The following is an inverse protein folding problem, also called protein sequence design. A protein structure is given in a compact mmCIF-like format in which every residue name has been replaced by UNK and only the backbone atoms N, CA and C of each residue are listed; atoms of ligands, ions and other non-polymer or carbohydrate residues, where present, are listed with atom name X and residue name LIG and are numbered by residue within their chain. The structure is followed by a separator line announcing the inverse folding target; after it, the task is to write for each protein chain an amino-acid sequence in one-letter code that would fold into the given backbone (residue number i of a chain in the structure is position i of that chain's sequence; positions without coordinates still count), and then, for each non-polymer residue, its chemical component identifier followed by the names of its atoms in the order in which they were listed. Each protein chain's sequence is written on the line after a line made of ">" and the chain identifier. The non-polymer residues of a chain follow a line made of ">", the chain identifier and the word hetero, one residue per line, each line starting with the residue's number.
data_IF_219564632683
#
_entry.id   IF_219564632683
#
_cell.length_a   1.000
_cell.length_b   1.000
_cell.length_c   1.000
_cell.angle_alpha   90.00
_cell.angle_beta   90.00
_cell.angle_gamma   90.00
#
_symmetry.space_group_name_H-M   'P 1'
#
loop_
_entity.id
_entity.type
_entity.pdbx_description
1 polymer ?
#
# COMPACT_ATOMS: atom_id res chain seq x y z
N UNK A 1 12.36 -28.27 3.03
CA UNK A 1 12.97 -27.30 2.71
C UNK A 1 12.63 -26.38 4.24
N UNK A 2 13.69 -25.67 4.09
CA UNK A 2 13.78 -24.71 5.30
C UNK A 2 13.00 -23.11 5.35
N UNK A 3 12.52 -22.44 6.24
CA UNK A 3 11.92 -21.48 6.46
C UNK A 3 12.58 -20.80 5.23
N UNK A 4 14.02 -20.45 5.96
CA UNK A 4 14.67 -19.24 5.21
C UNK A 4 14.61 -19.92 3.50
N UNK A 5 14.76 -20.82 3.17
CA UNK A 5 14.81 -21.15 1.80
C UNK A 5 13.56 -20.91 0.75
N UNK A 6 12.32 -20.71 1.76
CA UNK A 6 10.87 -20.63 1.09
C UNK A 6 11.27 -19.49 0.72
N UNK A 7 11.08 -18.46 1.85
CA UNK A 7 11.58 -17.35 1.84
C UNK A 7 12.61 -16.78 0.85
N UNK A 8 13.59 -16.91 0.75
CA UNK A 8 14.27 -16.88 -0.30
C UNK A 8 13.83 -17.05 -2.00
N UNK A 9 13.33 -17.95 -2.18
CA UNK A 9 12.62 -18.57 -3.21
C UNK A 9 11.50 -17.66 -3.67
N UNK A 10 10.70 -16.98 -2.58
CA UNK A 10 9.74 -16.38 -3.16
C UNK A 10 10.03 -14.77 -3.44
N UNK A 11 11.35 -14.39 -2.48
CA UNK A 11 11.50 -13.08 -2.93
C UNK A 11 12.31 -13.38 -4.45
N UNK A 12 13.21 -14.19 -4.82
CA UNK A 12 13.74 -14.47 -5.95
C UNK A 12 13.06 -14.24 -7.42
N UNK A 13 11.51 -14.79 -6.89
CA UNK A 13 10.57 -15.07 -7.95
C UNK A 13 9.66 -14.07 -8.00
N UNK A 14 9.16 -13.43 -6.66
CA UNK A 14 8.15 -12.33 -6.58
C UNK A 14 8.70 -10.85 -7.23
N UNK A 15 10.40 -10.40 -6.81
CA UNK A 15 10.78 -9.09 -6.98
C UNK A 15 10.57 -8.91 -8.42
N UNK A 16 11.34 -10.00 -9.54
CA UNK A 16 11.61 -10.10 -10.88
C UNK A 16 10.06 -9.74 -11.70
N UNK A 17 9.49 -10.62 -10.92
CA UNK A 17 7.80 -10.76 -11.60
C UNK A 17 6.82 -9.44 -11.15
N UNK A 18 6.92 -8.60 -9.97
CA UNK A 18 6.71 -7.46 -9.46
C UNK A 18 6.89 -6.18 -10.72
N UNK A 19 8.59 -6.48 -11.04
CA UNK A 19 8.81 -5.67 -12.30
C UNK A 19 8.71 -5.78 -13.11
N UNK A 20 8.29 -7.03 -13.80
CA UNK A 20 7.69 -6.88 -15.51
C UNK A 20 6.61 -6.91 -15.31
N UNK A 21 5.05 -7.19 -14.35
CA UNK A 21 3.86 -6.59 -14.38
C UNK A 21 3.83 -4.90 -14.04
N UNK A 22 5.02 -4.46 -13.00
CA UNK A 22 4.56 -3.10 -13.51
C UNK A 22 5.01 -2.35 -14.48
N UNK A 23 5.78 -2.91 -15.17
CA UNK A 23 6.37 -2.76 -16.37
C UNK A 23 6.01 -2.80 -17.68
N UNK A 24 5.07 -4.28 -17.72
CA UNK A 24 4.25 -4.19 -18.82
C UNK A 24 2.87 -3.29 -18.28
N UNK A 25 2.42 -3.17 -17.14
CA UNK A 25 1.20 -2.77 -16.87
C UNK A 25 0.10 -2.87 -17.35
N UNK A 26 -0.52 -1.90 -18.22
CA UNK A 26 -2.08 -1.99 -18.34
C UNK A 26 -2.78 -2.85 -18.07
N UNK A 27 -3.38 -3.58 -18.42
CA UNK A 27 -4.28 -5.05 -18.04
C UNK A 27 -3.94 -5.81 -16.95
N UNK A 28 -2.43 -6.40 -17.06
CA UNK A 28 -2.04 -7.18 -16.48
C UNK A 28 -1.96 -6.59 -15.02
N UNK A 29 -1.34 -5.25 -14.98
CA UNK A 29 -1.39 -4.56 -13.32
C UNK A 29 -2.65 -3.94 -13.29
N UNK A 30 -3.57 -3.90 -13.97
CA UNK A 30 -5.00 -3.56 -13.42
C UNK A 30 -5.45 -5.21 -12.85
N UNK A 31 -5.35 -6.27 -13.23
CA UNK A 31 -5.40 -7.43 -12.77
C UNK A 31 -5.46 -7.92 -11.48
N UNK A 32 -3.72 -7.89 -11.65
CA UNK A 32 -3.30 -7.98 -10.41
C UNK A 32 -3.71 -7.07 -9.00
N UNK A 33 -3.57 -6.25 -9.18
CA UNK A 33 -3.94 -5.25 -8.48
C UNK A 33 -5.48 -5.39 -7.81
N UNK A 34 -6.23 -5.86 -8.42
CA UNK A 34 -7.90 -6.30 -8.81
C UNK A 34 -7.70 -7.36 -7.28
N UNK A 35 -6.86 -8.18 -7.85
CA UNK A 35 -6.87 -9.43 -7.12
C UNK A 35 -5.97 -9.04 -5.50
N UNK A 36 -5.37 -8.55 -5.58
CA UNK A 36 -4.47 -7.90 -4.27
C UNK A 36 -5.36 -7.59 -3.47
N UNK A 37 -6.57 -6.38 -4.24
CA UNK A 37 -7.27 -5.47 -3.23
C UNK A 37 -8.30 -6.33 -3.07
N UNK A 38 -8.79 -7.62 -3.70
CA UNK A 38 -9.90 -8.36 -3.11
C UNK A 38 -9.54 -9.17 -1.93
N UNK A 39 -7.95 -9.65 -2.00
CA UNK A 39 -7.76 -10.29 -0.88
C UNK A 39 -7.25 -9.41 0.30
N UNK A 40 -6.71 -8.33 0.44
CA UNK A 40 -6.56 -7.21 1.54
C UNK A 40 -8.27 -6.71 2.22
N UNK A 41 -9.38 -6.90 0.64
CA UNK A 41 -10.57 -6.38 1.78
C UNK A 41 -11.12 -8.03 2.88
N UNK A 42 -10.78 -8.92 1.78
CA UNK A 42 -11.22 -10.04 2.52
C UNK A 42 -10.23 -10.61 3.74
N UNK A 43 -9.18 -10.37 3.86
CA UNK A 43 -8.40 -10.38 5.69
C UNK A 43 -8.86 -9.10 6.55
N UNK A 44 -9.17 -8.32 5.95
CA UNK A 44 -9.58 -7.04 6.60
C UNK A 44 -11.21 -7.62 7.65
N UNK A 45 -12.02 -7.81 6.60
CA UNK A 45 -12.93 -8.29 6.96
C UNK A 45 -12.83 -9.59 7.86
N UNK A 46 -12.17 -10.26 7.45
CA UNK A 46 -11.79 -11.41 8.55
C UNK A 46 -11.85 -11.02 10.06
N UNK A 47 -10.81 -9.98 9.84
CA UNK A 47 -10.19 -9.55 11.10
C UNK A 47 -11.16 -8.56 11.80
N UNK A 48 -12.24 -8.10 10.73
CA UNK A 48 -13.06 -7.42 11.38
C UNK A 48 -14.04 -8.43 12.07
N UNK A 49 -14.20 -9.76 11.90
CA UNK A 49 -15.29 -10.25 12.44
C UNK A 49 -14.90 -11.22 13.60
N UNK A 50 -13.69 -10.96 14.00
CA UNK A 50 -12.92 -11.61 14.86
C UNK A 50 -13.45 -10.49 16.25
N UNK A 51 -13.55 -9.24 15.60
CA UNK A 51 -14.07 -8.45 16.75
C UNK A 51 -15.58 -8.34 16.81
N UNK A 52 -16.42 -9.32 16.23
CA UNK A 52 -18.00 -9.34 16.14
C UNK A 52 -18.37 -8.26 15.79
N UNK A 53 -17.66 -7.86 14.62
CA UNK A 53 -18.32 -6.78 13.19
C UNK A 53 -18.59 -8.04 12.42
N UNK A 54 -19.67 -7.15 11.44
CA UNK A 54 -20.39 -7.91 10.59
C UNK A 54 -20.59 -7.22 9.49
N UNK A 55 -19.45 -7.22 8.56
CA UNK A 55 -19.00 -6.24 7.07
C UNK A 55 -19.89 -6.67 6.24
N UNK A 56 -20.38 -6.09 5.15
CA UNK A 56 -21.26 -6.79 3.82
C UNK A 56 -19.72 -7.22 3.10
N UNK A 57 -19.50 -8.54 3.61
CA UNK A 57 -18.17 -8.87 3.05
C UNK A 57 -18.43 -9.28 1.56
N UNK A 58 -18.69 -10.10 0.61
CA UNK A 58 -18.93 -9.97 -0.45
C UNK A 58 -18.75 -9.00 -1.42
N UNK A 59 -19.74 -8.19 -0.90
CA UNK A 59 -20.08 -6.69 -1.72
C UNK A 59 -18.82 -5.89 -1.29
N UNK A 60 -18.24 -6.09 -0.73
CA UNK A 60 -16.65 -5.12 0.44
C UNK A 60 -16.12 -5.44 -0.86
N UNK A 61 -15.36 -7.00 -0.87
CA UNK A 61 -14.54 -7.14 -1.75
C UNK A 61 -14.92 -6.97 -3.30
N UNK A 62 -16.04 -7.27 -3.93
CA UNK A 62 -16.15 -7.20 -4.75
C UNK A 62 -15.86 -5.85 -5.34
N UNK A 63 -16.63 -4.91 -4.58
CA UNK A 63 -16.37 -3.24 -4.62
C UNK A 63 -14.80 -2.72 -4.41
N UNK A 64 -13.78 -3.42 -3.45
CA UNK A 64 -11.61 -3.37 -3.73
C UNK A 64 -11.73 -3.53 -4.63
N UNK A 65 -12.23 -4.99 -5.62
CA UNK A 65 -11.43 -5.55 -6.72
C UNK A 65 -11.62 -4.71 -7.68
N UNK A 66 -13.00 -4.08 -7.53
CA UNK A 66 -13.22 -2.96 -9.06
C UNK A 66 -12.52 -1.48 -8.94
N UNK A 67 -12.03 -1.45 -8.32
CA UNK A 67 -11.19 0.22 -7.81
C UNK A 67 -10.65 0.04 -8.71
N UNK A 68 -8.61 -0.98 -8.79
CA UNK A 68 -7.98 -0.90 -9.65
C UNK A 68 -8.49 -0.83 -10.70
N UNK A 69 -9.79 -1.77 -11.67
CA UNK A 69 -10.07 -1.58 -12.68
C UNK A 69 -10.76 -0.16 -13.21
N UNK A 70 -11.85 -0.15 -12.31
CA UNK A 70 -12.06 1.62 -12.16
C UNK A 70 -11.02 2.72 -12.59
N UNK A 71 -10.38 2.50 -12.04
CA UNK A 71 -9.07 3.48 -12.41
C UNK A 71 -8.18 3.11 -14.02
N UNK A 72 -8.31 1.66 -14.21
CA UNK A 72 -7.56 1.69 -15.57
C UNK A 72 -8.65 2.04 -16.46
N UNK A 73 -10.01 1.94 -16.55
CA UNK A 73 -11.28 2.19 -17.21
C UNK A 73 -10.99 3.88 -17.42
N UNK A 74 -10.89 4.43 -16.28
CA UNK A 74 -10.74 5.88 -16.67
C UNK A 74 -9.35 6.24 -17.18
N UNK A 75 -8.39 5.41 -16.98
CA UNK A 75 -7.30 5.60 -17.97
C UNK A 75 -7.50 5.76 -19.42
N UNK A 76 -8.57 4.51 -19.55
CA UNK A 76 -8.64 4.84 -21.02
C UNK A 76 -10.04 5.53 -22.04
N UNK A 77 -10.50 6.60 -20.95
CA UNK A 77 -11.39 7.03 -21.14
C UNK A 77 -12.99 6.70 -21.43
N UNK A 78 -13.08 5.28 -21.02
CA UNK A 78 -14.18 4.75 -20.87
C UNK A 78 -15.03 5.04 -19.60
N UNK A 79 -14.62 5.52 -18.35
CA UNK A 79 -15.62 5.59 -17.56
C UNK A 79 -14.42 6.97 -16.72
N UNK A 80 -15.34 7.51 -15.49
CA UNK A 80 -14.98 8.22 -14.77
C UNK A 80 -15.81 8.34 -13.78
N UNK A 81 -14.64 8.14 -12.50
CA UNK A 81 -14.97 7.83 -11.34
C UNK A 81 -15.70 9.08 -10.38
N UNK A 82 -17.31 9.51 -10.66
CA UNK A 82 -17.14 10.69 -9.75
C UNK A 82 -17.72 10.60 -8.26
N UNK A 83 -18.15 11.67 -7.99
CA UNK A 83 -18.23 11.60 -6.43
C UNK A 83 -19.69 10.86 -6.02
N UNK A 84 -20.61 11.23 -7.04
CA UNK A 84 -21.81 10.58 -7.33
C UNK A 84 -21.65 9.41 -7.15
N UNK A 85 -20.94 9.13 -8.34
CA UNK A 85 -20.67 7.40 -7.96
C UNK A 85 -20.50 6.62 -6.52
N UNK A 86 -19.70 7.43 -6.12
CA UNK A 86 -19.08 7.09 -5.10
C UNK A 86 -20.11 7.09 -4.08
N UNK A 87 -20.73 8.00 -3.57
CA UNK A 87 -22.00 7.92 -2.86
C UNK A 87 -22.98 7.04 -3.31
N UNK A 88 -23.52 7.20 -4.23
CA UNK A 88 -24.86 6.23 -4.97
C UNK A 88 -24.56 4.58 -4.43
N UNK A 89 -23.33 4.33 -4.44
CA UNK A 89 -22.57 3.11 -4.11
C UNK A 89 -22.48 2.87 -2.22
N UNK A 90 -22.47 4.29 -1.29
CA UNK A 90 -22.12 4.21 -0.35
C UNK A 90 -23.98 3.77 0.45
N UNK A 91 -24.68 4.55 -0.18
CA UNK A 91 -26.26 4.24 -0.09
C UNK A 91 -27.03 2.73 -0.55
N UNK A 92 -26.33 2.60 -1.90
CA UNK A 92 -26.81 1.02 -1.60
C UNK A 92 -26.63 -0.05 -0.93
N UNK A 93 -25.32 0.03 -0.76
CA UNK A 93 -24.21 -0.56 0.59
C UNK A 93 -25.47 -0.72 1.96
N UNK A 94 -25.86 0.84 2.36
CA UNK A 94 -26.77 1.06 3.52
C UNK A 94 -27.71 0.69 3.33
N UNK A 95 -28.67 0.55 2.02
CA UNK A 95 -29.86 0.50 1.74
C UNK A 95 -29.94 -1.20 1.65
N UNK A 96 -28.76 -2.10 1.47
CA UNK A 96 -28.63 -3.35 1.29
C UNK A 96 -29.09 -4.08 2.40
N UNK A 97 -28.60 -3.31 3.57
CA UNK A 97 -28.54 -3.90 4.95
C UNK A 97 -29.90 -3.71 5.75
N UNK A 98 -31.16 -3.15 5.31
CA UNK A 98 -32.26 -3.33 5.82
C UNK A 98 -33.17 -4.83 5.33
N UNK A 99 -32.18 -5.68 4.20
CA UNK A 99 -32.90 -6.89 4.24
C UNK A 99 -31.35 -7.78 4.82
N UNK A 100 -30.65 -7.58 4.37
CA UNK A 100 -29.24 -8.44 5.03
C UNK A 100 -28.49 -8.34 6.35
N UNK A 101 -29.23 -7.18 6.98
CA UNK A 101 -28.69 -6.84 8.54
C UNK A 101 -30.01 -7.21 9.74
N UNK A 102 -31.19 -6.12 9.16
CA UNK A 102 -32.23 -5.68 9.83
C UNK A 102 -31.62 -5.15 11.34
N UNK A 103 -32.27 -4.25 12.36
CA UNK A 103 -31.76 -3.83 13.42
C UNK A 103 -30.94 -4.24 14.21
N UNK A 104 -31.08 -5.85 14.30
CA UNK A 104 -29.92 -6.58 15.40
C UNK A 104 -28.50 -6.80 15.22
N UNK A 105 -28.47 -6.66 13.55
CA UNK A 105 -27.66 -6.95 13.04
C UNK A 105 -26.37 -5.91 12.68
N UNK A 106 -26.48 -4.56 13.62
CA UNK A 106 -25.68 -3.54 13.57
C UNK A 106 -25.53 -2.81 12.17
N UNK A 107 -26.63 -2.14 11.43
CA UNK A 107 -26.12 -2.04 9.57
C UNK A 107 -25.37 -0.51 9.86
N UNK A 108 -24.74 -0.07 10.95
CA UNK A 108 -23.91 1.04 10.63
C UNK A 108 -22.84 0.78 10.45
N UNK A 109 -22.05 0.02 11.54
CA UNK A 109 -20.96 -0.61 12.30
C UNK A 109 -21.13 -1.82 10.78
N UNK A 110 -21.63 -2.20 10.08
CA UNK A 110 -21.82 -3.79 8.90
C UNK A 110 -21.16 -2.56 7.97
N UNK A 111 -22.14 -1.42 7.60
CA UNK A 111 -21.33 -0.21 6.05
C UNK A 111 -20.20 -0.46 6.43
N UNK A 112 -19.65 0.70 7.43
CA UNK A 112 -18.59 1.30 7.96
C UNK A 112 -17.30 1.03 8.04
N UNK A 113 -17.75 -0.44 8.31
CA UNK A 113 -16.32 -1.52 8.32
C UNK A 113 -16.11 -1.99 6.75
N UNK A 114 -17.77 -2.58 5.91
CA UNK A 114 -17.60 -2.48 4.55
C UNK A 114 -16.77 -1.17 3.67
N UNK A 115 -17.26 0.11 4.16
CA UNK A 115 -16.57 1.25 3.27
C UNK A 115 -15.34 1.60 3.80
N UNK A 116 -14.79 1.04 4.60
CA UNK A 116 -13.25 1.17 5.39
C UNK A 116 -12.48 0.42 4.59
N UNK A 117 -13.33 -0.92 4.40
CA UNK A 117 -12.41 -1.90 3.81
C UNK A 117 -12.19 -1.87 2.30
N UNK A 118 -13.40 -1.56 1.84
CA UNK A 118 -13.25 -1.07 0.29
C UNK A 118 -12.33 0.20 -0.12
N UNK A 119 -12.31 0.86 0.94
CA UNK A 119 -11.40 2.51 0.53
C UNK A 119 -10.04 1.77 0.94
N UNK A 120 -9.41 1.04 2.34
CA UNK A 120 -8.08 0.81 2.67
C UNK A 120 -7.67 -0.23 1.28
N UNK A 121 -8.45 -1.01 1.32
CA UNK A 121 -8.00 -2.38 -0.22
C UNK A 121 -8.05 -1.31 -1.50
N UNK A 122 -8.51 -0.79 -1.86
CA UNK A 122 -8.57 0.11 -3.20
C UNK A 122 -7.86 0.88 -3.26
N UNK A 123 -6.61 1.31 -1.71
CA UNK A 123 -5.59 2.24 -2.09
C UNK A 123 -4.45 1.48 -3.42
N UNK A 124 -4.81 -0.12 -3.53
CA UNK A 124 -3.57 -0.66 -4.45
C UNK A 124 -3.81 0.03 -5.63
N UNK A 125 -4.73 1.02 -6.25
CA UNK A 125 -5.16 1.36 -7.17
C UNK A 125 -3.94 2.56 -7.47
N UNK A 126 -3.77 3.15 -6.38
CA UNK A 126 -2.19 4.25 -6.72
C UNK A 126 -1.14 3.83 -6.91
N UNK A 127 -0.81 2.07 -7.12
CA UNK A 127 0.05 1.82 -7.38
C UNK A 127 -0.38 2.19 -9.53
N UNK A 128 -1.25 1.81 -9.72
CA UNK A 128 -1.63 1.70 -10.99
C UNK A 128 -1.39 3.46 -11.38
N UNK A 129 -1.95 4.30 -10.27
CA UNK A 129 -1.82 5.83 -11.34
C UNK A 129 -0.27 6.33 -10.83
N UNK A 130 0.30 5.64 -10.16
CA UNK A 130 1.94 6.18 -9.88
C UNK A 130 2.60 6.05 -11.36
N UNK A 131 2.47 4.56 -11.87
CA UNK A 131 2.52 3.94 -12.88
C UNK A 131 2.54 4.45 -14.38
N UNK A 132 1.30 5.17 -14.33
CA UNK A 132 0.54 6.15 -15.25
C UNK A 132 0.74 7.49 -15.08
N UNK A 133 1.66 8.20 -14.17
CA UNK A 133 1.95 9.85 -13.68
C UNK A 133 1.91 10.13 -15.24
N UNK A 134 1.47 11.34 -15.01
CA UNK A 134 1.71 12.57 -16.69
C UNK A 134 3.22 12.47 -16.64
N UNK A 135 4.25 12.72 -15.49
CA UNK A 135 4.98 12.87 -16.15
C UNK A 135 6.02 11.25 -16.44
N UNK A 136 5.55 10.64 -16.57
CA UNK A 136 5.79 9.00 -16.63
C UNK A 136 5.67 8.55 -18.53
N UNK A 137 6.46 9.14 -19.06
CA UNK A 137 6.62 8.86 -20.19
C UNK A 137 7.73 7.44 -20.73
N UNK A 138 6.93 6.74 -21.21
CA UNK A 138 7.28 5.21 -21.38
C UNK A 138 7.09 4.34 -19.88
N UNK A 139 7.09 2.89 -20.20
CA UNK A 139 7.58 1.59 -19.61
C UNK A 139 8.67 1.84 -18.59
N UNK A 140 9.50 2.41 -18.60
CA UNK A 140 10.65 2.51 -17.82
C UNK A 140 10.46 3.50 -16.81
N UNK A 141 10.04 4.58 -17.46
CA UNK A 141 9.76 6.14 -16.34
C UNK A 141 9.11 5.40 -15.31
N UNK A 142 7.87 5.14 -15.89
CA UNK A 142 6.42 4.51 -14.53
C UNK A 142 6.60 3.55 -14.04
N UNK A 143 7.61 2.54 -14.28
CA UNK A 143 8.19 1.52 -13.59
C UNK A 143 9.15 2.04 -12.50
N UNK A 144 10.41 3.39 -12.70
CA UNK A 144 11.23 3.76 -11.93
C UNK A 144 10.11 4.46 -11.19
N UNK A 145 9.41 5.15 -11.04
CA UNK A 145 7.94 6.23 -10.11
C UNK A 145 7.63 5.21 -9.47
N UNK A 146 7.20 3.63 -9.65
CA UNK A 146 6.48 3.16 -8.77
C UNK A 146 7.61 2.47 -8.05
N UNK A 147 8.82 2.13 -8.00
CA UNK A 147 10.08 1.35 -7.21
C UNK A 147 10.36 2.16 -6.26
N UNK A 148 10.23 3.79 -6.65
CA UNK A 148 11.25 4.77 -5.93
C UNK A 148 10.31 4.70 -4.50
N UNK A 149 9.50 5.11 -4.31
CA UNK A 149 8.09 4.72 -3.11
C UNK A 149 8.56 3.42 -1.85
N UNK A 150 8.77 2.15 -3.17
CA UNK A 150 8.75 0.69 -2.79
C UNK A 150 10.09 0.77 -2.21
N UNK A 151 11.35 1.24 -2.35
CA UNK A 151 12.87 1.05 -2.12
C UNK A 151 12.94 1.91 -1.23
N UNK A 152 12.71 2.92 -1.03
CA UNK A 152 12.37 3.41 0.36
C UNK A 152 11.28 3.22 1.70
N UNK A 153 10.47 2.43 1.26
CA UNK A 153 9.83 1.63 2.14
C UNK A 153 10.87 0.74 2.58
N UNK A 154 11.92 -0.34 2.08
CA UNK A 154 12.16 -1.34 1.91
C UNK A 154 13.49 -1.01 2.72
N UNK A 155 14.08 0.52 2.53
CA UNK A 155 14.82 1.05 3.40
C UNK A 155 14.70 1.52 4.51
N UNK A 156 13.33 1.85 4.81
CA UNK A 156 12.83 2.52 6.37
C UNK A 156 12.94 0.97 7.22
N UNK A 157 12.45 -0.04 6.60
CA UNK A 157 11.70 -1.33 7.59
C UNK A 157 13.62 -1.69 8.08
N UNK A 158 14.62 -1.68 6.76
CA UNK A 158 16.00 -2.19 6.84
C UNK A 158 16.87 -1.44 7.77
N UNK A 159 16.60 0.18 8.14
CA UNK A 159 17.14 0.79 8.66
C UNK A 159 16.55 0.81 10.38
N UNK A 160 15.56 0.76 10.04
CA UNK A 160 14.88 0.42 11.22
C UNK A 160 15.08 -0.64 12.00
N UNK A 161 15.02 -1.74 11.48
CA UNK A 161 15.30 -3.18 12.17
C UNK A 161 17.20 -3.11 12.45
N UNK A 162 17.84 -2.66 11.94
CA UNK A 162 19.42 -2.65 11.70
C UNK A 162 19.69 -1.43 13.08
N UNK A 163 19.43 -0.10 13.05
CA UNK A 163 19.50 0.71 13.99
C UNK A 163 18.50 0.56 15.10
N UNK A 164 17.45 -0.05 15.44
CA UNK A 164 16.65 -0.64 16.42
C UNK A 164 17.41 -1.56 17.40
N UNK A 165 17.85 -2.71 16.46
CA UNK A 165 18.77 -3.48 16.93
C UNK A 165 19.85 -3.25 18.11
N UNK A 166 20.65 -2.25 17.09
CA UNK A 166 22.00 -2.14 17.43
C UNK A 166 21.93 -1.08 18.46
N UNK A 167 21.12 -0.05 18.37
CA UNK A 167 21.06 1.26 19.36
C UNK A 167 19.75 1.43 20.01
N UNK A 168 18.70 0.66 20.19
CA UNK A 168 17.31 0.61 20.46
C UNK A 168 17.77 0.87 21.96
N UNK A 169 16.92 2.10 22.68
CA UNK A 169 16.74 1.78 23.62
C UNK A 169 15.29 2.61 24.41
N UNK A 170 14.69 3.70 23.53
CA UNK A 170 13.45 3.88 23.77
C UNK A 170 12.58 3.23 22.68
N UNK A 171 11.40 2.19 23.65
CA UNK A 171 10.27 1.84 22.74
C UNK A 171 9.13 3.26 21.87
N UNK A 172 8.87 2.80 20.71
CA UNK A 172 7.82 3.74 19.90
C UNK A 172 7.05 3.84 20.28
N UNK A 173 5.54 2.78 20.53
CA UNK A 173 4.37 2.22 21.30
C UNK A 173 4.23 0.42 21.31
N UNK A 174 4.54 0.97 22.73
CA UNK A 174 5.00 -0.64 23.29
C UNK A 174 3.76 -1.85 23.10
N UNK A 175 2.20 -1.16 23.31
CA UNK A 175 1.20 -1.53 23.22
C UNK A 175 0.54 -1.84 21.69
N UNK A 176 1.36 -1.75 21.03
CA UNK A 176 1.08 -1.81 19.32
C UNK A 176 1.83 -2.91 19.16
N UNK A 177 3.29 -2.04 18.68
CA UNK A 177 4.72 -3.02 18.40
C UNK A 177 5.64 -3.19 19.27
N UNK A 178 5.68 -3.91 20.45
CA UNK A 178 6.58 -3.98 21.39
C UNK A 178 8.44 -3.91 20.84
N UNK A 179 8.29 -4.13 19.90
CA UNK A 179 9.58 -4.46 18.96
C UNK A 179 10.10 -3.40 18.50
N UNK A 180 9.56 -2.49 17.91
CA UNK A 180 9.91 -1.12 17.24
C UNK A 180 10.62 0.17 18.47
N UNK A 181 11.30 0.66 18.41
CA UNK A 181 12.07 1.98 18.87
C UNK A 181 12.39 3.15 17.88
N UNK A 182 12.50 3.89 19.07
CA UNK A 182 12.81 5.55 18.48
C UNK A 182 14.13 5.38 17.77
N UNK A 183 15.26 5.15 18.06
CA UNK A 183 16.48 4.84 17.44
C UNK A 183 16.19 4.43 16.03
N UNK A 184 15.32 3.23 15.96
CA UNK A 184 15.09 2.83 14.76
C UNK A 184 14.43 3.44 13.72
N UNK A 185 13.44 3.91 14.39
CA UNK A 185 12.67 4.89 13.52
C UNK A 185 13.68 5.99 12.60
N UNK A 186 14.59 6.67 13.84
CA UNK A 186 15.19 7.78 13.18
C UNK A 186 16.71 7.40 12.19
N UNK A 187 16.91 5.77 12.44
CA UNK A 187 17.69 5.27 11.28
C UNK A 187 17.01 4.60 9.91
N UNK A 188 15.88 4.22 10.04
CA UNK A 188 15.12 4.09 8.66
C UNK A 188 14.75 5.39 8.39
N UNK A 189 14.60 6.19 8.91
CA UNK A 189 14.29 7.82 8.22
C UNK A 189 15.77 7.87 7.55
N UNK A 190 16.84 8.28 8.18
CA UNK A 190 17.99 8.48 7.46
C UNK A 190 18.63 7.11 6.35
N UNK A 191 18.20 6.19 6.40
CA UNK A 191 18.52 5.46 5.11
C UNK A 191 17.83 5.66 4.09
N UNK A 192 16.16 5.84 4.46
CA UNK A 192 15.24 6.21 3.43
C UNK A 192 15.97 7.35 2.53
N UNK A 193 16.67 8.56 2.89
CA UNK A 193 17.19 9.62 2.53
C UNK A 193 18.15 9.31 1.91
N UNK A 194 19.03 8.33 1.93
CA UNK A 194 20.07 8.35 1.50
C UNK A 194 19.77 7.39 0.34
N UNK A 195 18.94 6.75 0.23
CA UNK A 195 18.40 6.13 -1.06
C UNK A 195 17.22 6.49 -2.18
N UNK A 196 16.82 7.33 -1.51
CA UNK A 196 16.24 8.47 -2.30
C UNK A 196 16.94 8.86 -3.26
N UNK A 197 18.03 10.20 -2.68
CA UNK A 197 19.16 10.77 -3.25
C UNK A 197 20.07 9.83 -4.17
N UNK A 198 20.42 8.20 -3.49
CA UNK A 198 20.99 7.66 -4.67
C UNK A 198 19.74 7.03 -6.21
N UNK A 199 18.99 7.09 -6.07
CA UNK A 199 17.75 6.91 -6.64
C UNK A 199 17.29 7.71 -7.74
N UNK A 200 17.23 8.86 -7.27
CA UNK A 200 16.62 10.14 -8.19
C UNK A 200 18.33 9.80 -9.16
N UNK A 201 19.50 10.37 -8.50
CA UNK A 201 20.70 10.31 -9.51
C UNK A 201 21.14 9.03 -10.12
N UNK A 202 20.92 7.62 -10.03
CA UNK A 202 21.13 6.42 -10.64
C UNK A 202 20.08 6.12 -11.39
N UNK A 203 19.07 5.95 -11.29
CA UNK A 203 17.72 5.18 -11.76
C UNK A 203 17.14 6.39 -12.39
N UNK A 204 16.37 7.51 -11.37
CA UNK A 204 15.09 8.05 -12.12
C UNK A 204 15.99 9.54 -13.27
N UNK A 205 17.04 10.10 -13.11
CA UNK A 205 17.39 10.58 -13.94
C UNK A 205 18.25 9.99 -15.55
N UNK A 206 18.62 9.02 -15.06
CA UNK A 206 19.07 8.67 -16.38
C UNK A 206 18.25 7.67 -17.15
N UNK A 207 17.18 6.86 -16.42
CA UNK A 207 16.53 5.87 -17.37
C UNK A 207 15.32 6.58 -17.55
N UNK A 208 14.24 7.45 -16.55
CA UNK A 208 13.44 8.39 -16.68
C UNK A 208 13.41 9.58 -17.13
N UNK A 209 14.45 10.55 -17.36
CA UNK A 209 14.85 11.40 -17.13
C UNK A 209 13.76 12.75 -16.39
N UNK A 210 13.92 12.26 -15.59
CA UNK A 210 12.67 12.95 -13.93
C UNK A 210 14.02 13.14 -13.32
N UNK A 211 13.60 14.32 -12.17
CA UNK A 211 14.65 14.61 -11.27
C UNK A 211 13.59 14.89 -10.22
N UNK A 212 14.32 15.25 -9.02
CA UNK A 212 14.35 15.86 -7.74
C UNK A 212 15.24 16.63 -7.26
N UNK A 213 14.62 18.42 -6.95
CA UNK A 213 15.78 18.56 -5.87
C UNK A 213 16.39 17.94 -4.87
N UNK A 214 17.72 18.16 -4.50
CA UNK A 214 17.93 17.92 -3.16
C UNK A 214 17.09 18.04 -2.12
N UNK A 215 16.80 19.01 -2.22
CA UNK A 215 15.17 19.36 -0.74
C UNK A 215 14.23 18.92 -1.09
N UNK A 216 13.79 18.68 -2.59
CA UNK A 216 12.85 17.55 -2.31
C UNK A 216 12.81 16.18 -2.41
N UNK A 217 13.88 15.77 -2.89
CA UNK A 217 14.42 14.25 -2.46
C UNK A 217 14.27 14.09 -1.03
N UNK A 218 14.58 15.09 -0.40
CA UNK A 218 15.06 15.08 1.37
C UNK A 218 13.83 14.86 1.75
N UNK A 219 12.89 16.07 1.13
CA UNK A 219 11.47 15.85 1.86
C UNK A 219 10.62 14.74 1.47
N UNK A 220 10.91 14.52 -0.21
CA UNK A 220 10.19 13.34 -0.07
C UNK A 220 10.30 12.00 0.80
N UNK A 221 11.84 11.68 0.72
CA UNK A 221 11.90 10.46 1.42
C UNK A 221 11.77 10.17 3.05
N UNK A 222 11.65 11.61 3.54
CA UNK A 222 11.28 11.49 5.18
C UNK A 222 9.80 11.69 5.13
N UNK A 223 9.01 11.95 4.00
CA UNK A 223 7.26 11.75 4.40
C UNK A 223 6.64 10.44 3.93
N UNK A 224 7.32 9.94 2.83
CA UNK A 224 7.59 8.45 2.86
C UNK A 224 8.18 7.26 4.13
N UNK A 225 8.64 7.88 4.65
CA UNK A 225 9.34 6.96 5.48
C UNK A 225 8.95 7.17 6.51
N UNK A 226 7.75 8.24 6.92
CA UNK A 226 6.89 8.37 8.11
C UNK A 226 5.75 7.49 7.60
N UNK A 227 5.23 7.92 6.22
CA UNK A 227 4.08 6.95 6.00
C UNK A 227 4.21 5.30 6.23
N UNK A 228 5.80 5.04 5.70
CA UNK A 228 5.52 3.58 6.07
C UNK A 228 5.45 3.06 7.24
N UNK A 229 6.17 3.87 8.46
CA UNK A 229 6.38 3.35 9.27
C UNK A 229 4.67 3.59 10.03
N UNK A 230 3.92 4.38 9.91
CA UNK A 230 3.01 4.92 10.55
C UNK A 230 1.90 3.67 9.63
N UNK A 231 1.79 3.33 8.31
CA UNK A 231 0.85 2.31 8.05
C UNK A 231 1.26 0.72 8.63
N UNK A 232 2.57 0.39 8.69
CA UNK A 232 2.71 -0.71 9.46
C UNK A 232 2.46 -0.51 11.25
N UNK A 233 2.58 0.68 11.63
CA UNK A 233 1.81 0.61 12.90
C UNK A 233 0.30 0.55 12.90
N UNK A 234 -0.03 1.39 11.86
CA UNK A 234 -1.41 0.85 11.45
C UNK A 234 -2.28 -0.12 11.60
N UNK A 235 -1.45 -0.90 10.54
CA UNK A 235 -2.09 -2.23 10.31
C UNK A 235 -1.73 -3.20 11.76
N UNK A 236 -1.06 -3.12 12.69
CA UNK A 236 -0.05 -4.07 13.75
C UNK A 236 -1.41 -3.38 14.28
N UNK A 237 -1.70 -2.46 14.81
CA UNK A 237 -3.24 -2.03 15.82
C UNK A 237 -4.52 -2.60 15.18
N UNK A 238 -4.91 -2.36 14.13
CA UNK A 238 -5.92 -3.30 13.47
C UNK A 238 -6.03 -4.60 14.19
N UNK A 239 -4.72 -5.22 13.65
CA UNK A 239 -3.99 -7.07 14.27
C UNK A 239 -4.37 -7.11 15.66
N UNK A 240 -4.09 -6.04 16.49
CA UNK A 240 -3.84 -6.25 17.87
C UNK A 240 -5.89 -6.11 18.30
N UNK A 241 -6.19 -5.19 17.77
CA UNK A 241 -7.85 -5.37 18.30
C UNK A 241 -8.92 -6.51 17.78
N UNK A 242 -8.37 -7.03 16.95
CA UNK A 242 -8.93 -8.69 16.27
C UNK A 242 -8.10 -10.00 16.76
N UNK A 243 -7.29 -9.44 17.80
CA UNK A 243 -6.44 -10.52 18.58
C UNK A 243 -5.68 -11.26 17.68
N UNK A 244 -5.46 -11.16 16.90
CA UNK A 244 -4.21 -11.86 16.16
C UNK A 244 -2.92 -11.20 16.01
N UNK A 245 -2.13 -12.35 15.17
CA UNK A 245 -0.59 -11.41 14.64
C UNK A 245 -0.36 -11.15 13.30
N UNK A 246 -1.12 -12.34 12.25
CA UNK A 246 -0.93 -12.05 11.08
C UNK A 246 -2.33 -12.27 10.47
N UNK A 247 -2.34 -11.30 9.66
CA UNK A 247 -3.83 -11.12 8.91
C UNK A 247 -4.50 -11.97 8.24
N UNK A 248 -3.57 -12.96 8.02
CA UNK A 248 -3.54 -14.42 7.34
C UNK A 248 -2.52 -15.11 7.24
N UNK A 249 -3.00 -16.90 6.59
CA UNK A 249 -1.66 -17.53 6.34
C UNK A 249 -1.92 -17.56 4.48
N UNK A 250 -2.37 -16.68 3.71
CA UNK A 250 -2.65 -17.06 2.07
C UNK A 250 -0.49 -17.23 1.87
N UNK A 251 0.33 -16.43 2.05
CA UNK A 251 1.39 -16.79 1.72
C UNK A 251 2.01 -17.51 2.80
N UNK A 252 2.89 -18.69 2.38
CA UNK A 252 3.32 -19.53 3.46
C UNK A 252 4.38 -18.88 3.77
N UNK A 253 4.39 -19.31 4.94
CA UNK A 253 5.93 -18.43 5.42
C UNK A 253 5.89 -16.82 5.50
N UNK A 254 5.12 -16.06 5.12
CA UNK A 254 4.81 -14.49 5.03
C UNK A 254 3.80 -14.13 5.40
N UNK A 255 2.67 -14.32 6.14
CA UNK A 255 1.68 -14.00 6.89
C UNK A 255 0.37 -13.77 5.20
N UNK A 256 -0.27 -12.77 5.25
CA UNK A 256 -1.52 -11.89 4.76
C UNK A 256 -1.01 -11.12 3.72
N UNK A 257 -1.44 -11.04 2.62
CA UNK A 257 -1.25 -9.73 1.76
C UNK A 257 -0.95 -8.67 2.27
N UNK A 258 -2.00 -8.28 3.36
CA UNK A 258 -1.76 -6.83 4.01
C UNK A 258 -0.52 -6.45 5.02
N UNK A 259 -0.36 -7.84 5.32
CA UNK A 259 0.67 -8.06 6.12
C UNK A 259 2.07 -7.61 5.45
N UNK A 260 2.03 -7.80 4.08
CA UNK A 260 3.03 -7.30 2.95
C UNK A 260 3.08 -6.10 2.72
N UNK A 261 2.02 -5.75 2.33
CA UNK A 261 1.67 -3.85 1.82
C UNK A 261 1.34 -3.10 2.95
N UNK A 262 1.40 -3.39 4.08
CA UNK A 262 0.52 -2.33 5.26
C UNK A 262 0.86 -1.02 5.09
N UNK A 263 2.57 -1.28 5.17
CA UNK A 263 3.43 0.77 4.46
C UNK A 263 3.18 0.78 3.20
N UNK A 264 3.07 0.11 2.45
CA UNK A 264 2.93 0.77 0.73
C UNK A 264 1.37 1.25 0.53
N UNK A 265 0.20 0.96 1.23
CA UNK A 265 -1.20 1.26 1.29
C UNK A 265 -1.30 2.85 1.72
N UNK A 266 -0.10 3.14 2.49
CA UNK A 266 0.25 4.15 3.23
C UNK A 266 0.65 5.24 2.42
N UNK A 267 1.73 4.69 1.78
CA UNK A 267 2.95 5.44 1.16
C UNK A 267 2.89 6.00 -0.13
N UNK A 268 1.86 4.99 -1.17
CA UNK A 268 1.68 5.04 -2.33
C UNK A 268 0.60 6.29 -2.83
N UNK A 269 -0.62 6.63 -1.97
CA UNK A 269 -1.16 7.93 -2.26
C UNK A 269 -0.49 8.90 -1.85
N UNK A 270 0.45 8.88 -1.21
CA UNK A 270 1.47 10.06 -0.47
C UNK A 270 2.43 10.77 -1.54
N UNK A 271 3.35 8.88 -2.08
CA UNK A 271 3.93 9.09 -2.95
C UNK A 271 3.42 9.94 -4.16
N UNK A 272 2.15 9.89 -4.73
CA UNK A 272 1.39 9.73 -6.26
C UNK A 272 1.39 11.47 -5.79
N UNK A 273 0.93 12.05 -4.75
CA UNK A 273 0.63 13.89 -3.81
C UNK A 273 1.79 14.10 -4.16
N UNK A 274 3.20 13.84 -3.94
CA UNK A 274 4.48 14.19 -3.36
C UNK A 274 5.03 14.63 -4.74
N UNK A 275 5.15 13.27 -5.87
CA UNK A 275 6.00 12.83 -7.06
C UNK A 275 4.94 14.51 -8.07
N UNK A 276 3.72 14.62 -7.86
CA UNK A 276 3.18 15.29 -9.41
C UNK A 276 3.53 16.92 -8.73
N UNK A 277 4.27 17.32 -7.77
CA UNK A 277 4.78 18.37 -6.47
C UNK A 277 6.28 18.62 -7.01
N UNK A 278 7.02 17.93 -7.08
CA UNK A 278 8.31 17.90 -6.79
C UNK A 278 8.98 17.02 -7.88
N UNK A 279 8.24 16.67 -9.06
CA UNK A 279 8.99 15.89 -9.97
C UNK A 279 9.40 17.06 -11.17
N UNK A 280 10.85 16.80 -11.55
CA UNK A 280 11.35 18.05 -12.83
C UNK A 280 11.49 17.33 -13.66
N UNK A 281 10.92 17.16 -14.88
CA UNK A 281 11.70 17.32 -16.60
C UNK A 281 12.80 17.28 -16.48
N UNK A 282 13.90 16.67 -17.13
CA UNK A 282 15.02 17.29 -17.03
C UNK A 282 15.40 17.06 -18.56
N UNK A 283 15.40 17.97 -19.16
CA UNK A 283 15.94 17.81 -20.92
C UNK A 283 17.28 16.99 -20.97
N UNK A 284 16.67 16.49 -22.20
CA UNK A 284 18.03 15.68 -23.10
C UNK A 284 18.84 16.45 -23.57
#
# INVERSE_FOLDING_TARGET
>A
MSELTRRIIFAVIAAPASIAIVYFGDWALAIVLSVLAALAAWELFRMARETGALPLEPAGIALAALLPLAVHAQRLGVYTLSLTAIIAMILLLFASTIWLRGPAGKPLSSVAITVFGVMYAGLFSYIYALRYHDYAVGAAAGTALVFLPVLLTWATDVGAYTFGRTFGKKKLIPSVSPGKTVEGAVGGLGLAIVICLLYVRFILMPYAQLGLTIQGAVLFAIVVSVAAQTGDLAESLLKREAGVKDSSRILPGHGGILDRFDSLLFVMPIALLLLGRLLLPIPL
#
